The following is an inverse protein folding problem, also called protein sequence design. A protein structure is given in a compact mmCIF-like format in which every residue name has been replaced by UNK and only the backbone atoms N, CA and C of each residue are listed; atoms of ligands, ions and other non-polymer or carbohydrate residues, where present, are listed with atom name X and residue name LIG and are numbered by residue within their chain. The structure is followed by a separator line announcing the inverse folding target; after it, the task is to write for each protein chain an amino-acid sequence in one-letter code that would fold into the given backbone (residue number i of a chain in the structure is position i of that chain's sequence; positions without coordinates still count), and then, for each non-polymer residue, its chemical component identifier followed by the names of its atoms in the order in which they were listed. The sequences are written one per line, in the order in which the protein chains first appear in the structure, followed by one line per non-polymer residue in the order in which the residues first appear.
data_IF_564191380894
#
_entry.id   IF_564191380894
#
_cell.length_a   1.000
_cell.length_b   1.000
_cell.length_c   1.000
_cell.angle_alpha   90.00
_cell.angle_beta   90.00
_cell.angle_gamma   90.00
#
_symmetry.space_group_name_H-M   'P 1'
#
loop_
_entity.id
_entity.type
_entity.pdbx_description
1 polymer ?
#
# COMPACT_ATOMS: atom_id res chain seq x y z
N UNK A 1 -15.31 22.66 -8.03
CA UNK A 1 -15.65 21.81 -6.76
C UNK A 1 -16.34 22.04 -5.44
N UNK A 2 -17.29 21.49 -5.20
CA UNK A 2 -18.27 22.33 -4.15
C UNK A 2 -17.22 21.41 -2.45
N UNK A 3 -16.20 22.16 -2.60
CA UNK A 3 -15.91 21.46 -1.27
C UNK A 3 -16.40 21.72 0.18
N UNK A 4 -16.75 20.81 1.10
CA UNK A 4 -17.13 21.38 2.32
C UNK A 4 -16.02 21.48 3.46
N UNK A 5 -16.14 22.63 4.36
CA UNK A 5 -15.20 22.70 5.57
C UNK A 5 -15.55 22.04 6.43
N UNK A 6 -14.80 21.00 6.82
CA UNK A 6 -14.88 20.71 7.92
C UNK A 6 -14.26 20.98 9.93
N UNK A 7 -14.58 21.25 10.38
CA UNK A 7 -13.96 22.13 11.62
C UNK A 7 -13.37 20.65 12.43
N UNK A 8 -11.95 20.90 12.96
CA UNK A 8 -11.31 19.61 13.79
C UNK A 8 -12.17 18.86 14.39
N UNK A 9 -13.00 19.71 15.43
CA UNK A 9 -13.66 19.22 16.40
C UNK A 9 -15.13 18.41 16.42
N UNK A 10 -15.27 18.25 14.52
CA UNK A 10 -16.30 18.06 13.71
C UNK A 10 -15.63 16.72 13.11
N UNK A 11 -14.81 15.90 13.03
CA UNK A 11 -14.60 14.87 12.20
C UNK A 11 -14.35 13.43 12.27
N UNK A 12 -15.15 13.13 13.67
CA UNK A 12 -15.25 12.11 14.86
C UNK A 12 -13.81 11.34 14.50
N UNK A 13 -13.17 11.33 14.15
CA UNK A 13 -11.80 10.70 14.13
C UNK A 13 -11.79 10.27 12.29
N UNK A 14 -12.39 11.11 11.75
CA UNK A 14 -11.93 10.71 10.16
C UNK A 14 -10.83 11.25 9.96
N UNK A 15 -9.56 10.11 9.14
CA UNK A 15 -8.23 10.44 8.58
C UNK A 15 -8.44 10.91 7.72
N UNK A 16 -7.24 11.23 6.49
CA UNK A 16 -6.98 11.72 5.08
C UNK A 16 -7.43 10.40 4.16
N UNK A 17 -8.12 10.30 3.38
CA UNK A 17 -8.84 9.49 2.66
C UNK A 17 -10.04 8.94 2.76
N UNK A 18 -10.32 9.07 4.43
CA UNK A 18 -11.55 8.55 4.06
C UNK A 18 -12.74 9.09 3.60
N UNK A 19 -13.44 7.94 3.03
CA UNK A 19 -15.23 8.31 2.64
C UNK A 19 -16.33 8.54 3.91
N UNK A 20 -16.66 9.66 3.78
CA UNK A 20 -17.81 10.28 5.12
C UNK A 20 -18.78 10.35 4.66
N UNK A 21 -19.54 10.54 5.51
CA UNK A 21 -21.07 10.86 5.34
C UNK A 21 -21.50 12.30 6.59
N UNK A 22 -21.50 13.29 5.86
CA UNK A 22 -21.44 14.70 6.35
C UNK A 22 -22.90 15.00 6.66
N UNK A 23 -23.02 16.16 7.34
CA UNK A 23 -24.18 17.06 7.34
C UNK A 23 -24.03 18.35 7.28
N UNK A 24 -24.71 19.09 6.32
CA UNK A 24 -24.55 20.27 5.97
C UNK A 24 -25.67 20.91 6.63
N UNK A 25 -25.34 21.92 7.24
CA UNK A 25 -26.51 22.81 7.80
C UNK A 25 -27.45 23.63 6.25
N UNK A 26 -29.04 23.50 6.41
CA UNK A 26 -29.54 24.63 5.40
C UNK A 26 -29.15 25.89 5.54
N UNK A 27 -29.00 26.59 4.60
CA UNK A 27 -28.98 27.74 4.82
C UNK A 27 -27.40 28.89 4.12
N UNK A 28 -26.71 27.71 3.82
CA UNK A 28 -25.38 28.04 3.92
C UNK A 28 -25.11 28.81 2.85
N UNK A 29 -24.27 29.74 2.03
CA UNK A 29 -23.87 30.22 0.96
C UNK A 29 -22.84 29.06 0.44
N UNK A 30 -22.81 28.42 -1.06
CA UNK A 30 -22.46 27.93 -1.69
C UNK A 30 -20.51 27.83 -1.42
N UNK A 31 -20.19 29.01 -0.77
CA UNK A 31 -18.65 29.27 -1.17
C UNK A 31 -18.04 29.36 0.31
N UNK A 32 -18.44 29.05 1.04
CA UNK A 32 -18.60 28.52 3.04
C UNK A 32 -19.48 27.58 3.36
N UNK A 33 -19.42 26.62 2.74
CA UNK A 33 -20.16 25.00 3.12
C UNK A 33 -19.39 24.40 4.13
N UNK A 34 -19.84 24.27 5.41
CA UNK A 34 -19.63 23.94 6.56
C UNK A 34 -20.25 22.70 7.20
N UNK A 35 -19.76 21.39 7.07
CA UNK A 35 -20.11 20.51 7.48
C UNK A 35 -19.72 20.03 8.81
N UNK A 36 -20.62 18.37 9.31
CA UNK A 36 -19.92 18.02 10.52
C UNK A 36 -19.85 16.24 9.64
N UNK A 37 -19.19 15.60 10.41
CA UNK A 37 -19.16 14.09 9.83
C UNK A 37 -19.99 13.47 10.88
N UNK A 38 -20.97 12.41 10.33
CA UNK A 38 -21.56 11.98 10.54
C UNK A 38 -21.53 10.30 11.12
N UNK A 39 -20.98 9.49 9.77
CA UNK A 39 -20.11 8.85 10.03
C UNK A 39 -18.86 8.39 9.16
N UNK A 40 -18.15 7.41 9.58
CA UNK A 40 -17.18 6.82 7.97
C UNK A 40 -17.50 5.87 7.79
N UNK A 41 -18.12 5.76 6.36
CA UNK A 41 -18.52 5.04 5.58
C UNK A 41 -17.00 4.07 4.92
N UNK A 42 -16.36 4.19 4.29
CA UNK A 42 -15.14 3.80 4.49
C UNK A 42 -13.78 4.33 4.66
N UNK A 43 -12.96 3.44 5.11
CA UNK A 43 -11.60 3.90 5.72
C UNK A 43 -10.71 3.70 3.97
N UNK A 44 -9.66 4.80 4.15
CA UNK A 44 -9.01 5.25 2.97
C UNK A 44 -8.12 4.60 3.07
N UNK A 45 -6.99 4.25 3.80
CA UNK A 45 -6.03 4.01 4.59
C UNK A 45 -6.19 2.77 5.89
N UNK A 46 -6.42 1.51 4.88
CA UNK A 46 -6.27 0.04 6.00
C UNK A 46 -4.52 -0.15 6.05
N UNK A 47 -3.88 0.14 5.25
CA UNK A 47 -2.22 -0.04 5.11
C UNK A 47 -1.56 0.95 5.17
N UNK A 48 -0.47 0.64 5.90
CA UNK A 48 1.09 1.62 5.28
C UNK A 48 2.25 1.11 5.79
N UNK A 49 3.15 2.27 5.08
CA UNK A 49 4.49 1.75 5.32
C UNK A 49 5.42 3.32 6.93
N UNK A 50 6.06 2.67 7.61
CA UNK A 50 7.28 3.78 8.31
C UNK A 50 8.05 2.82 8.87
N UNK A 51 8.31 3.85 9.95
CA UNK A 51 9.26 3.68 10.59
C UNK A 51 9.38 2.92 11.74
N UNK A 52 9.51 1.72 12.04
CA UNK A 52 9.44 1.47 13.76
C UNK A 52 10.42 1.18 14.86
N UNK A 53 9.43 2.00 15.76
CA UNK A 53 10.69 2.15 17.05
C UNK A 53 9.89 1.78 18.08
N UNK A 54 10.83 0.77 18.99
CA UNK A 54 10.81 -0.27 19.99
C UNK A 54 10.47 0.82 20.90
N UNK A 55 9.01 0.46 21.69
CA UNK A 55 9.01 1.31 23.03
C UNK A 55 8.17 0.40 23.89
N UNK A 56 9.15 0.15 25.51
CA UNK A 56 9.16 -0.68 26.20
C UNK A 56 8.49 -2.10 25.49
N UNK A 57 7.49 -2.54 25.98
CA UNK A 57 6.50 -3.98 25.48
C UNK A 57 5.92 -3.74 24.36
N UNK A 58 5.82 -2.19 23.58
CA UNK A 58 5.11 -2.32 23.00
C UNK A 58 6.00 -1.65 20.93
N UNK A 59 5.71 -1.33 20.58
CA UNK A 59 5.93 -0.99 19.40
C UNK A 59 5.39 0.86 18.41
N UNK A 60 6.09 1.30 17.85
CA UNK A 60 5.36 2.44 17.52
C UNK A 60 6.27 2.41 16.01
N UNK A 61 4.91 2.94 15.43
CA UNK A 61 5.15 2.94 13.50
C UNK A 61 4.91 4.66 13.36
N UNK A 62 5.93 5.24 12.75
CA UNK A 62 5.75 6.24 12.28
C UNK A 62 6.01 6.29 11.30
N UNK A 63 4.28 6.82 10.29
CA UNK A 63 3.98 6.22 8.55
C UNK A 63 4.74 7.34 7.89
N UNK A 64 5.34 7.03 6.68
CA UNK A 64 6.30 7.81 5.95
C UNK A 64 5.40 8.74 5.32
N UNK A 65 3.93 8.44 5.17
CA UNK A 65 3.18 9.98 4.45
C UNK A 65 2.90 10.88 5.83
N UNK A 66 4.09 11.74 5.48
CA UNK A 66 3.69 12.72 6.35
C UNK A 66 2.40 13.68 6.82
N UNK A 67 0.93 13.12 5.50
CA UNK A 67 -0.08 14.08 5.70
C UNK A 67 -0.89 12.76 6.64
N UNK A 68 -0.81 11.62 6.85
CA UNK A 68 -0.91 10.93 7.92
C UNK A 68 -0.41 10.98 9.32
N UNK A 69 -1.58 12.13 9.95
CA UNK A 69 -0.92 12.64 11.33
C UNK A 69 -0.97 12.40 12.04
N UNK A 70 -0.95 10.27 12.31
CA UNK A 70 -0.90 9.88 13.50
C UNK A 70 -0.21 8.27 13.62
N UNK A 71 0.48 8.65 14.44
CA UNK A 71 1.51 7.36 14.58
C UNK A 71 0.40 5.96 14.89
N UNK A 72 0.94 5.18 14.53
CA UNK A 72 0.47 3.47 15.04
C UNK A 72 1.21 3.00 16.05
N UNK A 73 0.68 2.18 17.26
CA UNK A 73 0.49 1.39 18.20
C UNK A 73 0.92 0.28 17.69
N UNK A 74 1.86 -0.66 18.00
CA UNK A 74 2.07 -1.93 17.83
C UNK A 74 1.91 -2.78 19.09
N UNK A 75 0.77 -3.42 19.31
CA UNK A 75 0.99 -4.27 20.67
C UNK A 75 1.98 -4.92 20.69
N UNK A 76 2.16 -5.68 21.97
CA UNK A 76 3.38 -6.72 22.10
C UNK A 76 2.79 -7.80 21.53
N UNK A 77 3.47 -8.55 20.76
CA UNK A 77 3.03 -9.63 19.95
C UNK A 77 2.71 -9.29 18.70
N UNK A 78 2.26 -8.20 18.19
CA UNK A 78 2.31 -7.78 16.80
C UNK A 78 2.90 -7.11 15.58
N UNK A 79 4.45 -7.10 16.45
CA UNK A 79 5.68 -6.24 15.55
C UNK A 79 6.26 -7.14 14.83
N UNK A 80 6.11 -8.80 14.84
CA UNK A 80 6.62 -9.55 14.01
C UNK A 80 8.17 -9.62 13.99
N UNK A 81 8.67 -9.16 15.45
CA UNK A 81 10.12 -9.00 15.81
C UNK A 81 10.85 -8.19 15.20
N UNK A 82 10.06 -6.99 14.53
CA UNK A 82 10.71 -6.28 14.08
C UNK A 82 11.45 -5.09 14.99
N UNK A 83 12.77 -4.55 14.54
CA UNK A 83 13.56 -3.83 15.41
C UNK A 83 13.28 -2.40 14.94
N UNK A 84 13.95 -1.48 15.95
CA UNK A 84 14.13 -0.12 15.53
C UNK A 84 15.05 0.24 14.76
N UNK A 85 14.30 1.13 13.52
CA UNK A 85 15.32 1.52 12.78
C UNK A 85 14.68 0.72 11.19
N UNK A 86 13.86 -0.24 11.16
CA UNK A 86 13.33 -1.02 10.25
C UNK A 86 12.51 -0.27 9.43
N UNK A 87 11.92 -0.54 8.24
CA UNK A 87 10.83 -0.10 7.58
C UNK A 87 9.86 -1.18 7.38
N UNK A 88 9.21 -1.25 8.02
CA UNK A 88 7.40 -2.23 8.01
C UNK A 88 6.37 -1.79 7.30
N UNK A 89 5.71 -2.88 6.51
CA UNK A 89 4.44 -2.53 6.37
C UNK A 89 3.87 -2.79 7.59
N UNK A 90 2.85 -2.22 7.88
CA UNK A 90 1.83 -2.41 8.81
C UNK A 90 0.23 -1.96 8.46
N UNK A 91 -0.66 -3.37 8.54
CA UNK A 91 -2.22 -3.03 8.51
C UNK A 91 -2.69 -2.42 9.94
N UNK A 92 -3.41 -1.32 9.75
CA UNK A 92 -4.42 -0.70 10.66
C UNK A 92 -5.53 -1.67 11.46
N UNK A 93 -5.47 -2.40 12.81
CA UNK A 93 -6.59 -2.77 13.10
C UNK A 93 -7.36 -1.96 14.56
N UNK A 94 -6.94 -1.07 14.42
CA UNK A 94 -7.93 0.09 15.51
C UNK A 94 -7.67 1.65 15.10
N UNK A 95 -8.86 2.13 14.87
CA UNK A 95 -9.19 3.70 14.70
C UNK A 95 -9.11 4.05 15.64
N UNK A 96 -8.93 5.65 15.82
CA UNK A 96 -8.84 6.61 16.72
C UNK A 96 -11.11 6.72 17.15
N UNK A 97 -11.48 6.73 18.08
CA UNK A 97 -13.20 6.93 18.16
C UNK A 97 -13.32 8.31 17.84
N UNK A 98 -12.17 9.27 18.66
CA UNK A 98 -12.14 10.65 18.72
C UNK A 98 -10.84 11.45 17.99
N UNK A 99 -10.91 12.20 17.52
CA UNK A 99 -9.56 13.02 16.89
C UNK A 99 -8.22 12.96 18.29
N UNK A 100 -7.25 12.64 17.81
CA UNK A 100 -5.82 12.50 18.84
C UNK A 100 -5.55 11.70 19.01
N UNK A 101 -6.71 10.35 19.74
CA UNK A 101 -5.90 8.61 19.64
C UNK A 101 -5.22 8.30 19.09
N UNK A 102 -4.85 7.46 19.41
CA UNK A 102 -3.93 6.33 19.09
C UNK A 102 -4.29 5.27 17.33
N UNK A 103 -3.70 5.45 17.35
CA UNK A 103 -4.08 4.27 15.42
C UNK A 103 -3.64 2.87 16.73
N UNK A 104 -3.94 1.92 16.60
CA UNK A 104 -3.41 0.33 16.44
C UNK A 104 -3.68 -0.63 15.44
N UNK A 105 -2.29 -1.15 14.98
CA UNK A 105 -1.90 -1.71 13.93
C UNK A 105 -0.65 -3.25 14.23
N UNK A 106 -0.52 -4.08 13.46
CA UNK A 106 0.42 -5.11 13.38
C UNK A 106 1.29 -5.27 12.07
N UNK A 107 2.32 -5.32 12.41
CA UNK A 107 3.41 -5.75 11.16
C UNK A 107 2.66 -6.70 10.17
N UNK A 108 3.13 -6.70 9.43
CA UNK A 108 2.35 -7.75 7.93
C UNK A 108 3.87 -8.39 7.35
N UNK A 109 5.02 -7.28 7.30
CA UNK A 109 5.88 -7.48 6.49
C UNK A 109 7.03 -6.56 7.08
N UNK A 110 8.41 -6.88 7.34
CA UNK A 110 9.45 -6.10 7.44
C UNK A 110 10.33 -6.23 6.38
N UNK A 111 10.20 -4.99 6.00
CA UNK A 111 11.09 -4.75 4.69
C UNK A 111 12.63 -4.38 5.06
N UNK A 112 12.85 -4.46 5.94
CA UNK A 112 14.11 -4.13 6.36
C UNK A 112 14.94 -3.05 6.96
N UNK A 113 16.15 -2.52 6.91
CA UNK A 113 16.60 -1.19 7.78
C UNK A 113 16.56 -0.21 6.93
N UNK A 114 16.34 1.07 7.07
CA UNK A 114 15.81 1.85 6.27
C UNK A 114 16.79 2.51 5.41
N UNK A 115 18.56 1.91 6.32
CA UNK A 115 19.58 2.55 4.99
C UNK A 115 20.14 1.19 4.42
N UNK A 116 18.93 0.22 4.08
CA UNK A 116 19.45 -0.35 3.31
C UNK A 116 19.47 -0.34 1.98
N UNK A 117 20.00 -1.24 1.08
CA UNK A 117 19.97 -0.96 -0.64
C UNK A 117 18.12 -1.16 -0.83
N UNK A 118 17.40 -0.89 -1.69
CA UNK A 118 16.69 -1.01 -2.14
C UNK A 118 15.36 -1.37 -1.33
N UNK A 119 15.42 -0.78 -0.03
CA UNK A 119 14.22 -0.99 0.81
C UNK A 119 13.22 0.38 0.59
N UNK A 120 14.05 1.25 0.08
CA UNK A 120 13.58 2.79 -0.18
C UNK A 120 12.33 2.13 -1.47
N UNK A 121 12.76 1.27 -2.48
CA UNK A 121 12.11 1.17 -3.42
C UNK A 121 11.06 0.22 -2.84
N UNK A 122 11.32 -1.02 -2.28
CA UNK A 122 10.41 -1.70 -1.21
C UNK A 122 9.11 -1.48 -1.18
N UNK A 123 9.38 -0.28 -0.41
CA UNK A 123 8.39 1.01 0.46
C UNK A 123 7.49 1.39 -0.30
N UNK A 124 8.10 1.80 -1.93
CA UNK A 124 7.73 2.60 -2.47
C UNK A 124 5.85 1.42 -2.97
N UNK A 125 6.46 0.82 -3.37
CA UNK A 125 6.14 -0.51 -3.98
C UNK A 125 4.66 -1.05 -3.06
N UNK A 126 5.03 -0.89 -1.74
CA UNK A 126 3.99 -1.71 -0.81
C UNK A 126 3.49 -0.47 -0.11
N UNK A 127 3.44 0.62 -0.26
CA UNK A 127 2.76 1.58 -0.28
C UNK A 127 1.48 2.15 -1.03
N UNK A 128 2.07 1.87 -2.33
CA UNK A 128 0.83 1.79 -3.13
C UNK A 128 0.45 0.51 -3.67
N UNK A 129 0.18 -0.45 -2.87
CA UNK A 129 -0.01 -1.54 -2.92
C UNK A 129 0.16 -2.07 -4.56
N UNK A 130 1.55 -2.12 -5.34
CA UNK A 130 1.88 -1.79 -6.44
C UNK A 130 2.05 -3.99 -6.50
N UNK A 131 1.42 -4.51 -7.20
CA UNK A 131 1.55 -6.41 -7.14
C UNK A 131 3.10 -6.10 -7.52
N UNK A 132 3.88 -7.18 -6.91
CA UNK A 132 4.68 -7.36 -7.72
C UNK A 132 5.67 -8.94 -7.71
N UNK A 133 4.05 -9.45 -6.92
CA UNK A 133 4.45 -11.66 -7.18
C UNK A 133 3.01 -11.44 -8.29
N UNK A 134 3.52 -12.64 -9.51
CA UNK A 134 2.21 -13.23 -9.87
C UNK A 134 1.88 -14.42 -9.21
N UNK A 135 0.27 -14.69 -9.74
CA UNK A 135 -1.16 -15.48 -9.03
C UNK A 135 -0.58 -16.82 -8.98
N UNK A 136 -0.53 -17.75 -7.97
CA UNK A 136 -0.03 -19.34 -8.37
C UNK A 136 -0.69 -19.39 -9.43
N UNK A 137 -1.97 -19.29 -10.38
CA UNK A 137 -2.38 -19.35 -11.07
C UNK A 137 -1.45 -18.90 -12.74
N UNK A 138 -1.12 -18.26 -12.66
CA UNK A 138 -0.06 -17.90 -13.44
C UNK A 138 1.20 -18.60 -13.65
N UNK A 139 1.49 -18.95 -11.99
CA UNK A 139 3.11 -19.63 -12.39
C UNK A 139 2.82 -20.80 -12.75
N UNK A 140 1.75 -21.40 -12.19
CA UNK A 140 1.33 -22.88 -12.75
C UNK A 140 1.31 -22.49 -14.14
N UNK A 141 0.52 -21.94 -14.95
CA UNK A 141 0.19 -21.58 -16.07
C UNK A 141 2.01 -21.72 -17.18
N UNK A 142 2.76 -21.21 -16.81
CA UNK A 142 4.23 -20.45 -17.03
C UNK A 142 5.22 -21.60 -16.88
N UNK A 143 4.49 -22.97 -15.55
CA UNK A 143 5.40 -24.00 -15.71
C UNK A 143 4.69 -25.24 -16.31
N UNK A 144 3.56 -24.89 -16.75
CA UNK A 144 3.20 -25.59 -17.84
C UNK A 144 3.42 -25.64 -19.55
N UNK A 145 3.48 -24.02 -19.55
CA UNK A 145 4.33 -23.41 -20.59
C UNK A 145 5.12 -23.94 -21.27
N UNK A 146 6.26 -24.10 -19.93
CA UNK A 146 7.30 -23.78 -20.35
C UNK A 146 7.64 -26.09 -20.91
N UNK A 147 7.34 -26.75 -19.95
CA UNK A 147 7.17 -28.16 -20.11
C UNK A 147 6.60 -28.20 -21.61
N UNK A 148 5.47 -27.94 -22.14
CA UNK A 148 4.52 -27.92 -23.29
C UNK A 148 5.56 -27.56 -24.23
N UNK A 149 6.19 -26.01 -24.61
CA UNK A 149 7.09 -25.49 -25.09
C UNK A 149 8.42 -26.21 -25.31
N UNK A 150 8.90 -26.60 -24.61
CA UNK A 150 10.09 -28.01 -24.90
C UNK A 150 9.84 -29.20 -25.80
N UNK A 151 8.70 -29.41 -25.64
CA UNK A 151 8.43 -30.43 -26.73
C UNK A 151 7.99 -30.09 -28.07
N UNK A 152 6.53 -28.98 -27.90
CA UNK A 152 6.41 -28.55 -28.86
C UNK A 152 7.88 -27.86 -30.00
N UNK A 153 8.59 -27.56 -29.83
CA UNK A 153 10.02 -26.76 -30.13
C UNK A 153 11.02 -27.87 -30.69
N UNK A 154 10.42 -29.18 -29.89
CA UNK A 154 11.13 -30.41 -30.67
C UNK A 154 10.55 -31.01 -31.82
N UNK A 155 9.80 -30.83 -31.96
CA UNK A 155 8.67 -31.13 -33.22
C UNK A 155 8.33 -30.45 -34.26
N UNK A 156 8.19 -29.38 -34.08
CA UNK A 156 7.96 -28.36 -34.92
C UNK A 156 9.61 -27.64 -35.72
N UNK A 157 10.84 -28.13 -35.17
CA UNK A 157 12.38 -27.50 -35.75
C UNK A 157 12.41 -27.86 -36.95
N UNK A 158 11.83 -28.98 -37.40
CA UNK A 158 12.14 -29.54 -38.54
C UNK A 158 11.26 -28.46 -40.18
N UNK A 159 10.34 -27.99 -39.32
CA UNK A 159 9.33 -27.36 -40.55
C UNK A 159 9.46 -25.81 -40.21
N UNK A 160 10.68 -24.99 -39.42
CA UNK A 160 10.78 -23.86 -39.24
C UNK A 160 12.11 -23.63 -40.14
N UNK A 161 12.34 -22.59 -40.68
CA UNK A 161 13.65 -22.09 -40.73
C UNK A 161 14.93 -21.68 -40.03
N UNK A 162 15.69 -21.68 -40.06
CA UNK A 162 16.84 -21.54 -38.96
C UNK A 162 17.61 -20.11 -39.41
N UNK A 163 17.08 -19.39 -38.44
CA UNK A 163 18.07 -17.88 -38.98
C UNK A 163 19.10 -17.53 -37.74
N UNK A 164 19.37 -18.62 -36.77
CA UNK A 164 20.10 -18.57 -35.42
C UNK A 164 21.70 -17.86 -36.64
N UNK A 165 21.70 -18.03 -37.87
CA UNK A 165 23.37 -17.40 -38.34
C UNK A 165 23.19 -16.23 -38.77
N UNK A 166 21.38 -15.54 -38.87
CA UNK A 166 21.12 -13.77 -39.22
C UNK A 166 21.55 -13.20 -38.03
N UNK A 167 22.39 -12.00 -38.30
CA UNK A 167 22.82 -10.79 -37.47
C UNK A 167 20.83 -10.33 -37.52
N UNK A 168 20.39 -10.37 -36.52
CA UNK A 168 18.76 -10.22 -36.39
C UNK A 168 19.01 -8.89 -35.38
N UNK A 169 18.28 -7.97 -35.58
CA UNK A 169 18.47 -6.76 -34.39
C UNK A 169 16.34 -6.26 -33.96
N UNK A 170 16.28 -5.80 -33.50
CA UNK A 170 14.60 -5.27 -33.15
C UNK A 170 15.25 -3.95 -32.63
N UNK A 171 14.21 -3.25 -33.50
CA UNK A 171 14.35 -1.37 -33.45
C UNK A 171 12.75 -1.73 -33.09
N UNK A 172 12.56 -1.26 -31.71
CA UNK A 172 11.46 -0.17 -31.37
C UNK A 172 11.28 0.86 -31.93
N UNK A 173 9.89 1.22 -32.55
CA UNK A 173 9.30 2.33 -32.76
C UNK A 173 9.60 3.32 -31.62
N UNK A 174 9.51 5.20 -31.94
CA UNK A 174 8.92 6.06 -31.30
C UNK A 174 7.49 5.61 -30.58
N UNK A 175 7.49 5.85 -28.90
CA UNK A 175 6.39 5.98 -28.03
C UNK A 175 5.71 7.32 -28.40
#
# INVERSE_FOLDING_TARGET
ENDVFIPRDKTRGALQGDTVRILIPRGQQLERREGRVLEIVARGVTRLVGYYRRENRSGVVLPDNTRFAADVIIPQGASLGAQTGEKVLVEITAYPKERGGDLEGRVLERLGKASAVGVDLTSIVRSFEIPDTFSEECLAEAVRAERQGTEILRGEVAGRRDLRALCTVTIDGED
#
